data_IF_944571178796
#
_entry.id   IF_944571178796
#
_cell.length_a   1.000
_cell.length_b   1.000
_cell.length_c   1.000
_cell.angle_alpha   90.00
_cell.angle_beta   90.00
_cell.angle_gamma   90.00
#
_symmetry.space_group_name_H-M   'P 1'
#
loop_
_entity.id
_entity.type
_entity.pdbx_description
1 polymer ?
#
# COMPACT_ATOMS: atom_id res chain seq x y z
N UNK A 1 19.41 9.40 21.28
CA UNK A 1 19.45 10.98 21.14
C UNK A 1 18.90 10.65 19.77
N UNK A 2 19.73 10.45 19.16
CA UNK A 2 19.23 10.42 17.36
C UNK A 2 18.01 10.20 17.04
N UNK A 3 17.59 8.69 17.66
CA UNK A 3 15.98 8.82 17.14
C UNK A 3 14.75 9.91 17.04
N UNK A 4 14.96 10.54 18.22
CA UNK A 4 14.01 11.94 18.85
C UNK A 4 13.95 12.88 17.76
N UNK A 5 15.29 13.52 17.29
CA UNK A 5 15.54 14.19 16.06
C UNK A 5 15.39 13.81 14.85
N UNK A 6 14.57 12.58 14.48
CA UNK A 6 14.55 12.30 13.28
C UNK A 6 13.11 12.25 12.85
N UNK A 7 11.77 12.82 14.05
CA UNK A 7 10.79 12.48 14.62
C UNK A 7 10.88 14.18 14.02
N UNK A 8 11.21 15.00 14.73
CA UNK A 8 11.64 16.48 15.01
C UNK A 8 12.24 16.93 13.20
N UNK A 9 13.01 16.27 12.47
CA UNK A 9 13.69 16.51 11.45
C UNK A 9 12.58 16.71 10.54
N UNK A 10 11.71 15.44 10.66
CA UNK A 10 10.32 14.61 9.41
C UNK A 10 9.47 15.89 9.82
N UNK A 11 9.02 16.53 10.83
CA UNK A 11 8.07 17.59 11.15
C UNK A 11 8.51 18.62 10.44
N UNK A 12 9.97 18.86 10.55
CA UNK A 12 10.43 20.04 10.09
C UNK A 12 10.59 20.12 8.31
N UNK A 13 10.80 18.86 7.59
CA UNK A 13 11.06 18.77 6.26
C UNK A 13 9.69 19.16 6.25
N UNK A 14 8.30 18.24 6.68
CA UNK A 14 7.38 18.55 6.10
C UNK A 14 6.71 20.07 6.49
N UNK A 15 6.68 20.73 7.22
CA UNK A 15 6.35 22.05 7.72
C UNK A 15 7.23 22.76 6.67
N UNK A 16 8.23 23.00 6.50
CA UNK A 16 9.16 23.70 5.39
C UNK A 16 8.38 24.00 4.07
N UNK A 17 8.19 22.29 3.94
CA UNK A 17 7.80 22.12 2.20
C UNK A 17 6.30 22.96 2.32
N UNK A 18 5.64 22.90 3.31
CA UNK A 18 4.64 23.23 3.26
C UNK A 18 4.64 25.28 3.77
N UNK A 19 5.13 25.52 3.95
CA UNK A 19 5.87 26.98 4.28
C UNK A 19 6.14 27.54 2.00
N UNK A 20 7.19 26.70 1.75
CA UNK A 20 7.53 26.93 0.39
C UNK A 20 6.12 27.12 -0.47
N UNK A 21 5.53 26.20 -0.28
CA UNK A 21 4.03 25.97 -1.22
C UNK A 21 3.51 27.37 -1.17
N UNK A 22 3.16 27.44 -0.02
CA UNK A 22 2.41 28.62 0.17
C UNK A 22 2.73 30.13 0.06
N UNK A 23 4.09 30.43 0.06
CA UNK A 23 5.32 31.93 -0.09
C UNK A 23 4.88 31.72 -2.04
N UNK A 24 4.98 30.35 -2.50
CA UNK A 24 4.95 30.62 -4.02
C UNK A 24 3.66 31.42 -4.80
N UNK A 25 2.79 31.55 -3.88
CA UNK A 25 1.32 31.29 -4.79
C UNK A 25 0.93 32.83 -5.16
N UNK A 26 1.59 33.59 -4.56
CA UNK A 26 1.26 35.30 -4.36
C UNK A 26 0.25 35.61 -5.85
N UNK A 27 -0.89 35.53 -5.48
CA UNK A 27 -2.07 35.67 -6.59
C UNK A 27 -3.55 37.06 -5.82
N UNK A 28 -3.40 38.31 -6.25
CA UNK A 28 -4.48 39.16 -5.66
C UNK A 28 -5.71 38.67 -4.98
N UNK A 29 -6.16 39.37 -4.19
CA UNK A 29 -7.68 38.72 -3.57
C UNK A 29 -8.82 39.03 -4.45
N UNK A 30 -9.68 38.62 -4.83
CA UNK A 30 -10.84 38.58 -5.64
C UNK A 30 -12.32 37.97 -4.92
N UNK A 31 -12.04 36.86 -4.36
CA UNK A 31 -13.19 36.46 -3.65
C UNK A 31 -14.49 36.60 -2.68
N UNK A 32 -13.86 37.26 -1.75
CA UNK A 32 -14.41 37.29 -0.10
C UNK A 32 -15.86 38.65 -0.66
N UNK A 33 -15.56 39.05 -1.29
CA UNK A 33 -16.78 40.33 -1.70
C UNK A 33 -17.48 39.29 -2.18
N UNK A 34 -17.21 38.88 -3.73
CA UNK A 34 -18.57 38.15 -4.30
C UNK A 34 -19.35 36.96 -3.62
N UNK A 35 -18.32 36.14 -2.75
CA UNK A 35 -18.96 35.55 -1.99
C UNK A 35 -19.89 35.94 -0.85
N UNK A 36 -19.46 37.24 -0.30
CA UNK A 36 -20.47 38.00 0.56
C UNK A 36 -22.17 38.75 0.08
N UNK A 37 -21.56 38.59 -1.47
CA UNK A 37 -22.76 38.96 -2.13
C UNK A 37 -23.45 37.77 -2.48
N UNK A 38 -23.01 36.56 -2.56
CA UNK A 38 -23.81 34.99 -3.22
C UNK A 38 -24.49 35.35 -1.46
N UNK A 39 -24.10 35.47 -0.53
CA UNK A 39 -24.61 34.98 1.09
C UNK A 39 -26.14 36.02 1.46
N UNK A 40 -25.75 37.21 0.71
CA UNK A 40 -26.63 38.32 0.76
C UNK A 40 -27.86 38.04 -0.21
N UNK A 41 -27.42 37.20 -1.10
CA UNK A 41 -28.71 37.26 -1.91
C UNK A 41 -29.95 36.22 -1.64
N UNK A 42 -28.98 34.61 -1.35
CA UNK A 42 -29.46 33.80 -0.78
C UNK A 42 -30.01 34.01 0.34
N UNK A 43 -30.06 34.18 0.96
CA UNK A 43 -31.07 34.61 2.41
C UNK A 43 -31.74 35.73 1.88
N UNK A 44 -31.75 37.08 1.21
CA UNK A 44 -32.54 37.75 0.57
C UNK A 44 -33.83 36.73 -0.19
N UNK A 45 -33.69 35.86 -0.65
CA UNK A 45 -34.48 34.59 -1.50
C UNK A 45 -35.41 34.26 -0.68
N UNK A 46 -34.74 33.70 0.24
CA UNK A 46 -35.43 32.81 1.56
C UNK A 46 -36.44 34.10 2.29
N UNK A 47 -35.96 34.93 2.63
CA UNK A 47 -36.68 36.00 3.23
C UNK A 47 -37.93 36.30 2.07
N UNK A 48 -38.01 36.65 1.23
CA UNK A 48 -38.90 36.39 0.01
C UNK A 48 -40.20 35.44 -0.14
N UNK A 49 -39.61 34.41 -0.26
CA UNK A 49 -40.17 32.55 -0.35
C UNK A 49 -40.87 33.02 1.17
N UNK A 50 -40.50 32.78 2.52
CA UNK A 50 -41.40 33.08 3.78
C UNK A 50 -42.45 34.62 3.98
N UNK A 51 -42.69 35.04 2.83
CA UNK A 51 -43.84 36.06 3.21
C UNK A 51 -44.71 36.04 2.14
N UNK A 52 -45.17 34.95 1.69
CA UNK A 52 -46.37 34.94 0.43
C UNK A 52 -47.42 34.16 0.70
N UNK A 53 -47.31 33.18 1.95
CA UNK A 53 -48.47 32.23 1.86
C UNK A 53 -48.48 32.12 3.48
N UNK A 54 -49.69 33.05 3.99
CA UNK A 54 -50.30 32.93 5.63
C UNK A 54 -52.01 32.97 4.92
N UNK A 55 -52.30 32.00 4.81
CA UNK A 55 -54.11 31.81 4.89
C UNK A 55 -53.78 30.53 4.41
N UNK A 56 -54.24 29.29 5.87
CA UNK A 56 -55.43 28.44 5.56
C UNK A 56 -54.59 26.94 5.62
N UNK A 57 -54.42 26.49 6.95
CA UNK A 57 -54.47 24.84 6.82
C UNK A 57 -53.51 24.44 7.73
N UNK A 58 -53.85 23.30 8.77
CA UNK A 58 -53.13 22.69 10.09
C UNK A 58 -52.84 21.41 9.32
N UNK A 59 -51.81 20.85 10.25
CA UNK A 59 -51.59 19.70 10.17
C UNK A 59 -50.86 18.72 9.11
N UNK A 60 -49.73 18.47 8.96
CA UNK A 60 -48.96 17.03 9.42
C UNK A 60 -47.62 16.65 8.44
N UNK A 61 -46.68 16.31 9.09
CA UNK A 61 -45.10 15.83 8.48
C UNK A 61 -44.58 16.49 7.65
N UNK A 62 -43.92 17.67 8.18
CA UNK A 62 -41.99 17.91 7.46
C UNK A 62 -41.47 17.60 8.33
N UNK A 63 -40.38 17.35 8.17
CA UNK A 63 -38.66 16.67 9.35
C UNK A 63 -38.78 18.12 10.27
N UNK A 64 -38.37 18.54 10.96
CA UNK A 64 -37.22 19.52 11.99
C UNK A 64 -36.81 19.92 11.06
N UNK A 65 -36.28 20.79 10.64
CA UNK A 65 -35.44 21.25 9.98
C UNK A 65 -34.41 22.05 10.77
N UNK A 66 -33.44 21.28 10.80
CA UNK A 66 -32.16 21.81 11.67
C UNK A 66 -31.31 23.23 11.42
N UNK A 67 -31.56 24.52 12.05
CA UNK A 67 -31.95 25.93 11.89
C UNK A 67 -30.76 26.17 10.75
N UNK A 68 -31.20 26.77 9.74
CA UNK A 68 -30.62 27.18 8.51
C UNK A 68 -29.61 28.21 8.98
N UNK A 69 -30.40 29.33 9.83
CA UNK A 69 -28.73 29.94 10.86
C UNK A 69 -27.39 29.68 11.17
N UNK A 70 -27.66 28.26 11.93
CA UNK A 70 -26.80 27.71 12.44
C UNK A 70 -25.85 26.93 11.25
N UNK A 71 -26.32 26.70 10.28
CA UNK A 71 -25.40 25.95 9.17
C UNK A 71 -24.47 26.93 8.32
N UNK A 72 -25.39 28.25 8.17
CA UNK A 72 -24.96 29.62 7.89
C UNK A 72 -24.01 30.27 8.57
N UNK A 73 -24.62 30.15 9.94
CA UNK A 73 -23.35 30.70 11.18
C UNK A 73 -22.08 29.70 10.88
N UNK A 74 -22.23 28.43 11.08
CA UNK A 74 -20.48 27.50 10.67
C UNK A 74 -19.77 27.31 9.68
N UNK A 75 -21.13 27.66 8.32
CA UNK A 75 -20.37 28.16 6.95
C UNK A 75 -20.01 29.36 7.15
N UNK A 76 -20.54 30.41 7.20
CA UNK A 76 -19.60 31.66 7.61
C UNK A 76 -18.23 31.46 8.34
N UNK A 77 -18.80 31.00 9.64
CA UNK A 77 -17.22 31.14 10.58
C UNK A 77 -16.20 30.26 10.11
N UNK A 78 -16.78 29.17 9.60
CA UNK A 78 -15.19 28.20 8.75
C UNK A 78 -15.17 29.31 7.52
N UNK A 79 -16.18 29.64 6.47
CA UNK A 79 -15.45 30.50 5.37
C UNK A 79 -14.59 31.73 5.48
N UNK A 80 -14.95 32.96 6.94
CA UNK A 80 -14.21 33.32 7.70
C UNK A 80 -12.70 32.89 8.07
N UNK A 81 -12.53 31.66 8.67
CA UNK A 81 -11.33 31.73 9.10
C UNK A 81 -10.75 30.70 7.79
N UNK A 82 -10.70 30.52 6.65
CA UNK A 82 -10.51 29.68 5.61
C UNK A 82 -10.02 30.85 4.62
N UNK A 83 -10.84 32.17 4.79
CA UNK A 83 -10.73 33.63 3.59
C UNK A 83 -9.01 33.78 3.82
N UNK A 84 -8.56 33.99 5.18
CA UNK A 84 -7.20 34.55 5.40
C UNK A 84 -6.28 33.64 5.28
N UNK A 85 -5.49 33.50 4.68
CA UNK A 85 -4.11 32.75 4.33
C UNK A 85 -3.16 32.41 5.30
N UNK A 86 -3.21 33.36 6.34
CA UNK A 86 -2.63 33.37 7.36
C UNK A 86 -3.27 32.13 8.69
N UNK A 87 -4.32 31.77 8.61
CA UNK A 87 -5.06 31.03 9.31
C UNK A 87 -4.81 29.82 8.42
N UNK A 88 -5.22 29.99 7.51
CA UNK A 88 -4.98 28.61 6.32
C UNK A 88 -3.44 27.63 6.71
N UNK A 89 -2.74 28.44 6.70
CA UNK A 89 -1.38 28.43 7.24
C UNK A 89 -0.52 28.22 8.42
N UNK A 90 -1.58 28.61 9.43
CA UNK A 90 -1.48 27.65 10.71
C UNK A 90 -2.47 26.43 11.24
N UNK A 91 -3.25 26.54 10.64
CA UNK A 91 -4.34 25.42 10.70
C UNK A 91 -3.33 24.31 10.09
N UNK A 92 -3.06 24.38 8.66
CA UNK A 92 -2.53 22.79 7.88
C UNK A 92 -0.69 22.90 8.41
N UNK A 93 -0.01 23.85 9.21
CA UNK A 93 1.01 23.43 9.99
C UNK A 93 0.85 22.82 11.40
N UNK A 94 -0.62 23.16 12.05
CA UNK A 94 -0.88 22.59 13.34
C UNK A 94 -1.59 20.85 13.00
N UNK A 95 -1.85 20.98 11.48
CA UNK A 95 -2.34 19.27 10.78
C UNK A 95 -1.30 18.84 11.08
N UNK A 96 -0.18 19.09 10.57
CA UNK A 96 1.29 18.24 10.30
C UNK A 96 1.76 18.01 11.36
N UNK A 97 1.70 18.41 12.61
CA UNK A 97 2.22 18.63 14.17
C UNK A 97 1.21 17.65 14.76
N UNK A 98 0.04 17.62 14.48
CA UNK A 98 -0.98 16.85 14.88
C UNK A 98 -0.30 15.05 14.69
N UNK A 99 -0.40 14.95 13.14
CA UNK A 99 0.08 14.00 11.95
C UNK A 99 1.59 13.56 12.88
N UNK A 100 2.33 14.44 12.67
CA UNK A 100 4.00 13.77 13.37
C UNK A 100 3.78 13.02 14.90
N UNK A 101 3.18 14.25 15.98
CA UNK A 101 2.77 14.11 17.27
C UNK A 101 2.09 12.24 17.32
N UNK A 102 0.99 12.04 16.21
CA UNK A 102 0.26 11.07 16.26
C UNK A 102 1.22 9.80 16.19
N UNK A 103 2.02 10.43 15.13
CA UNK A 103 2.83 8.99 14.39
C UNK A 103 3.81 8.58 15.82
N UNK A 104 4.34 9.88 16.12
CA UNK A 104 5.64 9.44 17.76
C UNK A 104 5.04 8.77 19.15
N UNK A 105 3.50 8.86 18.84
CA UNK A 105 2.59 8.40 20.03
C UNK A 105 2.81 6.60 19.58
N UNK A 106 1.93 6.17 18.51
CA UNK A 106 1.99 5.30 17.78
C UNK A 106 3.45 4.42 17.75
N UNK A 107 4.54 5.09 17.25
CA UNK A 107 5.72 4.14 17.22
C UNK A 107 5.72 3.71 19.25
N UNK A 108 5.81 4.96 19.96
CA UNK A 108 6.03 4.45 21.52
C UNK A 108 4.87 3.76 21.79
N UNK A 109 4.11 3.27 21.33
CA UNK A 109 3.22 2.92 21.81
C UNK A 109 3.10 0.86 21.22
N UNK A 110 3.20 1.03 19.83
CA UNK A 110 3.14 -0.31 19.45
C UNK A 110 3.90 -0.94 18.78
N UNK A 111 5.20 -0.11 18.40
CA UNK A 111 6.07 -0.39 17.51
C UNK A 111 7.46 -0.56 18.62
N UNK A 112 7.80 -0.07 19.50
CA UNK A 112 8.48 0.09 20.56
C UNK A 112 10.21 0.63 20.12
N UNK A 113 10.87 -0.38 19.85
CA UNK A 113 12.53 -0.23 19.12
C UNK A 113 12.10 -0.40 18.07
N UNK A 114 12.16 1.68 16.78
CA UNK A 114 12.65 0.94 15.49
C UNK A 114 13.89 0.46 15.47
N UNK A 115 14.51 -0.61 14.23
CA UNK A 115 15.68 -0.89 13.77
C UNK A 115 16.16 0.71 12.80
N UNK A 116 17.15 0.06 12.49
CA UNK A 116 18.13 1.73 11.84
C UNK A 116 17.55 1.64 10.62
N UNK A 117 16.92 0.59 9.94
CA UNK A 117 16.73 0.48 8.28
C UNK A 117 15.58 0.74 8.32
N UNK A 118 14.76 0.59 9.20
CA UNK A 118 13.19 1.31 9.22
C UNK A 118 13.39 2.57 9.32
N UNK A 119 13.90 3.35 9.91
CA UNK A 119 14.48 4.94 10.07
C UNK A 119 14.86 5.12 8.83
N UNK A 120 15.88 4.33 8.11
CA UNK A 120 16.11 5.10 6.90
C UNK A 120 14.77 5.03 5.68
N UNK A 121 14.46 3.85 5.99
CA UNK A 121 13.28 3.49 4.58
C UNK A 121 12.31 4.68 4.98
N UNK A 122 12.15 4.73 6.19
CA UNK A 122 10.54 6.07 6.79
C UNK A 122 11.12 7.51 6.15
N UNK A 123 12.62 7.59 6.23
CA UNK A 123 13.21 8.69 5.45
C UNK A 123 12.57 9.26 4.37
N UNK A 124 13.36 8.24 3.19
CA UNK A 124 13.28 7.61 2.18
C UNK A 124 11.50 8.18 1.71
N UNK A 125 10.53 7.74 2.23
CA UNK A 125 9.51 7.56 1.63
C UNK A 125 8.63 9.49 2.40
N UNK A 126 9.30 9.67 3.60
CA UNK A 126 8.71 10.87 3.79
C UNK A 126 9.34 11.87 2.56
N UNK A 127 10.75 11.98 2.18
CA UNK A 127 11.33 12.62 0.91
C UNK A 127 10.43 12.89 0.10
N UNK A 128 10.00 11.51 -0.73
CA UNK A 128 9.65 11.26 -2.13
C UNK A 128 8.42 11.62 -1.64
N UNK A 129 7.51 11.47 -0.74
CA UNK A 129 6.39 11.76 -0.91
C UNK A 129 6.18 13.76 -0.62
N UNK A 130 6.52 14.04 0.06
CA UNK A 130 6.82 15.68 -0.08
C UNK A 130 7.13 16.15 -1.16
N UNK A 131 8.17 16.03 -2.08
CA UNK A 131 8.86 16.32 -3.64
C UNK A 131 7.99 16.11 -4.89
N UNK A 132 6.56 15.01 -4.63
CA UNK A 132 5.93 14.66 -5.09
C UNK A 132 4.68 15.32 -5.12
N UNK A 133 4.16 15.07 -3.62
CA UNK A 133 2.84 16.38 -3.55
C UNK A 133 3.88 17.85 -3.54
N UNK A 134 4.59 18.26 -3.10
CA UNK A 134 4.68 19.59 -3.97
C UNK A 134 4.71 19.74 -5.24
N UNK A 135 4.80 18.92 -6.08
CA UNK A 135 5.22 19.00 -7.69
C UNK A 135 3.46 18.78 -7.98
N UNK A 136 2.57 17.77 -7.26
CA UNK A 136 1.42 17.67 -7.92
C UNK A 136 0.34 18.90 -7.24
N UNK A 137 0.60 19.38 -6.13
CA UNK A 137 -0.23 20.73 -5.87
C UNK A 137 0.35 21.85 -6.64
N UNK A 138 1.40 21.96 -7.37
CA UNK A 138 1.51 23.16 -8.51
C UNK A 138 1.15 22.56 -9.69
N UNK A 139 1.36 21.52 -9.88
CA UNK A 139 0.39 21.53 -10.89
C UNK A 139 -0.79 21.34 -11.40
N UNK A 140 -1.83 21.66 -10.18
CA UNK A 140 -2.36 21.85 -10.16
C UNK A 140 -3.28 23.34 -10.18
N UNK A 141 -2.97 24.16 -9.72
CA UNK A 141 -2.62 25.18 -9.26
C UNK A 141 -2.08 26.81 -10.29
N UNK A 142 -3.84 26.12 -11.26
CA UNK A 142 -4.32 27.60 -11.50
C UNK A 142 -5.20 28.53 -10.56
N UNK A 143 -5.31 27.59 -8.96
CA UNK A 143 -6.30 27.78 -8.37
C UNK A 143 -5.76 28.65 -7.45
N UNK A 144 -7.45 28.99 -6.96
CA UNK A 144 -7.20 29.65 -5.54
C UNK A 144 -7.02 29.38 -4.07
N UNK A 145 -6.59 30.29 -3.35
CA UNK A 145 -5.89 30.12 -2.10
C UNK A 145 -6.23 29.06 -1.32
N UNK A 146 -7.43 28.63 -1.67
CA UNK A 146 -8.85 27.83 -0.79
C UNK A 146 -8.38 26.64 -1.28
N UNK A 147 -8.93 25.94 -2.24
CA UNK A 147 -8.29 24.85 -3.13
C UNK A 147 -6.82 24.20 -2.85
N UNK A 148 -5.78 25.49 -2.35
CA UNK A 148 -4.07 24.72 -1.92
C UNK A 148 -4.36 24.29 -0.62
N UNK A 149 -5.11 25.21 0.09
CA UNK A 149 -5.60 25.00 1.24
C UNK A 149 -6.21 23.37 1.52
N UNK A 150 -7.63 23.08 1.27
CA UNK A 150 -7.73 21.84 0.88
C UNK A 150 -7.28 20.36 0.31
N UNK A 151 -5.96 20.53 -0.44
CA UNK A 151 -5.11 19.85 -1.09
C UNK A 151 -3.87 19.70 0.50
N UNK A 152 -3.65 20.64 0.71
CA UNK A 152 -2.75 20.42 1.83
C UNK A 152 -3.21 19.60 2.80
N UNK A 153 -4.41 19.65 2.93
CA UNK A 153 -4.97 19.47 4.09
C UNK A 153 -5.44 17.50 3.74
N UNK A 154 -5.73 17.51 2.66
CA UNK A 154 -5.91 15.68 2.25
C UNK A 154 -4.36 15.10 1.86
N UNK A 155 -3.49 15.80 1.62
CA UNK A 155 -2.37 15.28 1.02
C UNK A 155 -1.29 15.09 2.40
N UNK A 156 -1.91 16.41 3.71
CA UNK A 156 -1.45 15.77 5.17
C UNK A 156 -1.88 14.06 5.96
N UNK A 157 -3.75 14.57 5.52
CA UNK A 157 -3.70 13.49 5.90
C UNK A 157 -3.89 11.94 5.57
N UNK A 158 -3.28 11.85 3.95
CA UNK A 158 -3.25 10.76 3.07
C UNK A 158 -1.70 10.54 3.50
N UNK A 159 -1.03 11.30 3.19
CA UNK A 159 0.73 11.51 4.22
C UNK A 159 0.49 10.42 5.53
N UNK A 160 -0.19 10.97 6.41
CA UNK A 160 0.30 10.30 7.28
C UNK A 160 -0.64 9.16 7.22
N UNK A 161 -0.95 9.13 6.92
CA UNK A 161 -1.45 7.52 6.90
C UNK A 161 -0.85 6.61 5.95
N UNK A 162 -0.13 6.94 4.94
CA UNK A 162 0.73 6.51 3.94
C UNK A 162 1.77 5.76 4.86
N UNK A 163 2.71 6.85 5.33
CA UNK A 163 4.10 6.88 6.37
C UNK A 163 3.68 5.79 7.86
N UNK A 164 2.83 5.69 7.91
CA UNK A 164 1.99 4.93 9.37
C UNK A 164 2.25 3.21 8.67
N UNK A 165 1.66 3.51 7.86
CA UNK A 165 0.75 2.16 7.09
C UNK A 165 2.52 1.65 6.20
N UNK A 166 3.26 2.22 5.90
CA UNK A 166 4.78 1.35 5.47
C UNK A 166 5.23 1.37 6.23
N UNK A 167 5.67 2.46 7.71
CA UNK A 167 6.17 1.81 8.87
C UNK A 167 5.60 0.51 9.53
N UNK A 168 4.52 0.38 9.30
CA UNK A 168 4.09 -1.17 10.12
C UNK A 168 4.66 -2.12 8.99
N UNK A 169 4.67 -1.87 7.33
CA UNK A 169 5.08 -2.97 6.53
C UNK A 169 6.47 -3.51 6.99
N UNK A 170 7.51 -2.00 7.12
CA UNK A 170 8.96 -2.33 7.08
C UNK A 170 8.95 -2.82 8.61
N UNK A 171 8.41 -2.96 9.56
CA UNK A 171 8.03 -3.33 10.94
C UNK A 171 7.84 -4.69 10.61
N UNK A 172 7.16 -4.93 10.14
CA UNK A 172 6.33 -6.94 9.99
C UNK A 172 7.70 -7.82 8.99
N UNK A 173 8.41 -6.71 7.85
CA UNK A 173 9.77 -7.88 7.56
C UNK A 173 10.99 -7.76 8.89
N UNK A 174 10.82 -6.76 9.42
CA UNK A 174 12.04 -7.28 10.47
C UNK A 174 11.08 -8.70 11.35
N UNK A 175 10.22 -8.63 12.05
CA UNK A 175 9.89 -9.50 13.07
C UNK A 175 9.81 -10.62 12.33
N UNK A 176 9.82 -10.59 10.77
CA UNK A 176 9.66 -12.21 10.61
C UNK A 176 10.85 -12.60 10.57
N UNK A 177 12.06 -11.82 10.49
CA UNK A 177 13.56 -11.92 10.26
C UNK A 177 14.18 -12.81 11.68
N UNK A 178 13.26 -12.31 12.87
CA UNK A 178 13.10 -13.05 14.31
C UNK A 178 12.53 -13.49 15.04
N UNK A 179 11.91 -14.48 14.65
CA UNK A 179 10.80 -15.59 15.11
C UNK A 179 11.18 -15.99 17.04
N UNK A 180 11.45 -15.17 17.29
CA UNK A 180 11.73 -15.54 19.04
C UNK A 180 9.98 -15.57 19.59
N UNK A 181 9.09 -14.70 19.09
CA UNK A 181 7.95 -14.04 20.21
C UNK A 181 6.84 -14.95 19.89
N UNK A 182 6.39 -16.05 19.95
CA UNK A 182 5.48 -16.75 18.94
C UNK A 182 3.79 -16.22 20.18
N UNK A 183 3.54 -15.50 19.57
CA UNK A 183 1.96 -14.32 20.07
C UNK A 183 1.97 -13.59 18.91
N UNK A 184 -0.19 -13.68 18.67
CA UNK A 184 -0.52 -12.43 17.93
C UNK A 184 -0.44 -10.77 18.73
N UNK A 185 -0.16 -10.03 18.40
CA UNK A 185 -0.47 -8.83 19.06
C UNK A 185 -0.93 -8.12 18.75
N UNK A 186 -2.62 -8.20 19.32
CA UNK A 186 -3.72 -7.65 18.77
C UNK A 186 -3.86 -6.29 19.18
N UNK A 187 -2.70 -5.23 19.63
CA UNK A 187 -2.74 -3.75 19.15
C UNK A 187 -1.83 -3.70 17.74
N UNK A 188 -1.41 -4.44 17.08
CA UNK A 188 -0.62 -4.29 15.77
C UNK A 188 -2.04 -4.57 14.90
N UNK A 189 -2.69 -5.86 14.94
CA UNK A 189 -3.90 -5.98 14.38
C UNK A 189 -5.12 -4.88 14.15
N UNK A 190 -5.05 -4.21 15.49
CA UNK A 190 -5.84 -3.08 15.27
C UNK A 190 -5.26 -1.89 14.84
N UNK A 191 -4.63 -1.27 15.23
CA UNK A 191 -4.03 -0.26 14.33
C UNK A 191 -3.87 -0.86 12.48
N UNK A 192 -3.88 -1.91 12.20
CA UNK A 192 -3.78 -2.17 10.33
C UNK A 192 -5.18 -1.71 10.23
N UNK A 193 -6.09 -2.58 10.89
CA UNK A 193 -7.88 -2.05 11.03
C UNK A 193 -8.04 -0.89 10.83
N UNK A 194 -7.54 0.17 12.01
CA UNK A 194 -7.92 1.49 12.33
C UNK A 194 -7.21 2.13 10.89
N UNK A 195 -5.85 1.79 10.13
CA UNK A 195 -5.52 2.49 8.88
C UNK A 195 -6.51 2.23 7.76
N UNK A 196 -6.91 0.31 7.76
CA UNK A 196 -7.93 0.31 6.21
C UNK A 196 -9.18 1.49 6.46
N UNK A 197 -9.82 1.21 7.68
CA UNK A 197 -11.52 2.07 7.85
C UNK A 197 -10.62 3.88 7.60
N UNK A 198 -9.70 4.10 8.06
CA UNK A 198 -9.57 5.27 7.83
C UNK A 198 -9.32 5.82 6.76
N UNK A 199 -8.65 5.01 6.02
CA UNK A 199 -8.49 5.20 4.03
C UNK A 199 -9.64 4.81 3.45
N UNK A 200 -10.40 3.64 3.86
CA UNK A 200 -11.88 3.72 3.38
C UNK A 200 -12.76 4.72 3.59
N UNK A 201 -12.70 5.52 4.52
CA UNK A 201 -13.72 6.74 5.28
C UNK A 201 -12.92 8.04 4.55
N UNK A 202 -11.81 8.26 4.27
CA UNK A 202 -11.40 9.27 3.59
C UNK A 202 -11.59 9.46 2.10
N UNK A 203 -11.01 8.47 1.17
CA UNK A 203 -11.67 7.78 0.01
C UNK A 203 -13.29 8.18 -0.10
N UNK A 204 -14.30 7.86 0.52
CA UNK A 204 -15.31 8.14 1.01
C UNK A 204 -15.78 9.59 0.86
N UNK A 205 -14.99 10.57 2.00
CA UNK A 205 -15.31 11.60 2.12
C UNK A 205 -15.00 12.66 0.98
N UNK A 206 -14.00 12.14 0.05
CA UNK A 206 -13.47 12.49 -1.00
C UNK A 206 -14.53 12.36 -2.08
N UNK A 207 -15.05 11.57 -2.26
CA UNK A 207 -16.15 11.44 -3.16
C UNK A 207 -17.27 12.29 -3.12
N UNK A 208 -17.69 12.23 -2.36
CA UNK A 208 -18.57 13.14 -1.48
C UNK A 208 -18.15 14.85 -1.90
N UNK A 209 -17.09 15.29 -1.49
CA UNK A 209 -16.83 16.46 -1.53
C UNK A 209 -15.81 17.81 -2.44
N UNK A 210 -15.06 15.91 -2.85
CA UNK A 210 -14.06 16.51 -4.41
C UNK A 210 -14.22 15.94 -5.05
N UNK A 211 -15.51 16.48 -6.06
CA UNK A 211 -15.40 15.67 -7.25
C UNK A 211 -14.90 16.29 -8.61
N UNK A 212 -14.65 17.09 -8.82
CA UNK A 212 -13.76 17.20 -9.95
C UNK A 212 -12.05 16.39 -10.04
N UNK A 213 -11.37 16.36 -8.22
CA UNK A 213 -10.16 16.17 -7.59
C UNK A 213 -10.36 14.81 -7.60
N UNK A 214 -11.37 13.97 -7.47
CA UNK A 214 -11.49 12.53 -7.37
C UNK A 214 -10.71 11.32 -7.46
N UNK A 215 -10.17 11.37 -8.73
CA UNK A 215 -8.99 10.49 -9.22
C UNK A 215 -8.09 10.36 -8.85
N UNK A 216 -7.84 11.23 -8.37
CA UNK A 216 -6.15 11.57 -7.92
C UNK A 216 -6.64 11.04 -6.24
N UNK A 217 -6.94 11.78 -5.57
CA UNK A 217 -7.15 11.11 -4.19
C UNK A 217 -7.77 9.57 -4.45
N UNK A 218 -8.15 9.10 -5.17
CA UNK A 218 -9.01 7.77 -5.18
C UNK A 218 -7.68 6.65 -5.39
N UNK A 219 -6.62 6.97 -6.41
CA UNK A 219 -5.50 6.59 -6.74
C UNK A 219 -4.74 6.53 -5.60
N UNK A 220 -4.17 7.08 -4.23
CA UNK A 220 -3.81 7.53 -3.01
C UNK A 220 -4.34 6.45 -2.06
N UNK A 221 -5.55 6.55 -1.91
CA UNK A 221 -6.57 5.91 -1.24
C UNK A 221 -6.83 4.64 -1.43
N UNK A 222 -6.50 4.15 -2.75
CA UNK A 222 -6.11 2.71 -3.14
C UNK A 222 -5.13 2.48 -2.59
N UNK A 223 -4.05 2.75 -2.72
CA UNK A 223 -2.69 2.80 -2.94
C UNK A 223 -2.33 2.08 -1.46
N UNK A 224 -3.12 3.17 -0.30
CA UNK A 224 -2.76 2.79 0.88
C UNK A 224 -3.68 1.83 1.37
N UNK A 225 -4.89 1.26 0.94
CA UNK A 225 -5.74 0.45 0.95
C UNK A 225 -4.71 -1.22 0.62
N UNK A 226 -4.56 -1.16 -0.68
CA UNK A 226 -3.97 -2.63 -1.18
C UNK A 226 -2.15 -2.82 -0.01
N UNK A 227 -2.18 -1.66 0.02
CA UNK A 227 -0.71 -1.36 1.17
C UNK A 227 -0.38 -2.07 2.34
N UNK A 228 -1.49 -1.26 3.09
CA UNK A 228 -2.24 -1.84 4.85
C UNK A 228 -2.72 -3.42 4.31
N UNK A 229 -3.53 -3.36 3.33
CA UNK A 229 -4.65 -4.75 3.09
C UNK A 229 -3.47 -5.99 2.81
N UNK A 230 -2.54 -5.75 1.97
CA UNK A 230 -1.33 -7.23 2.02
C UNK A 230 -0.56 -7.05 3.68
N UNK A 231 -0.44 -5.93 4.21
CA UNK A 231 0.36 -6.02 5.22
C UNK A 231 -0.56 -6.97 6.33
N UNK A 232 -1.55 -6.65 6.33
CA UNK A 232 -2.49 -6.95 7.20
C UNK A 232 -2.71 -8.89 6.96
N UNK A 233 -2.95 -8.84 5.67
CA UNK A 233 -2.68 -10.88 5.18
C UNK A 233 -1.47 -11.13 5.65
N UNK A 234 -0.09 -10.29 5.56
CA UNK A 234 1.08 -10.79 5.86
C UNK A 234 0.68 -11.25 7.14
N UNK A 235 0.31 -10.52 7.82
CA UNK A 235 0.69 -10.77 9.45
C UNK A 235 -0.44 -11.49 9.95
N UNK A 236 -1.56 -11.69 9.69
CA UNK A 236 -2.33 -12.82 9.92
C UNK A 236 -1.93 -14.58 9.33
N UNK A 237 -1.18 -14.52 8.12
CA UNK A 237 -0.63 -15.72 7.85
C UNK A 237 0.62 -15.99 8.79
N UNK A 238 1.59 -15.01 9.13
CA UNK A 238 2.31 -14.88 10.46
C UNK A 238 2.12 -15.66 11.72
N UNK A 239 0.92 -14.91 12.09
CA UNK A 239 0.26 -14.86 13.33
C UNK A 239 -0.35 -16.21 13.85
N UNK A 240 -1.03 -16.59 12.23
CA UNK A 240 -1.40 -17.90 12.65
C UNK A 240 -0.86 -19.33 12.45
N UNK A 241 0.50 -19.30 11.69
CA UNK A 241 1.51 -20.27 11.59
C UNK A 241 1.94 -21.13 12.51
N UNK A 242 1.26 -20.89 13.67
CA UNK A 242 1.75 -21.78 15.01
C UNK A 242 1.25 -23.08 15.27
N UNK A 243 0.09 -23.58 14.39
CA UNK A 243 -0.79 -24.47 14.88
C UNK A 243 -0.66 -25.52 13.82
N UNK A 244 -0.24 -26.34 12.92
CA UNK A 244 -0.78 -27.20 12.00
C UNK A 244 0.26 -27.33 10.92
N UNK A 245 1.13 -27.98 10.85
CA UNK A 245 2.70 -28.09 9.69
C UNK A 245 2.27 -28.28 8.10
N UNK A 246 0.91 -29.56 7.97
CA UNK A 246 0.88 -30.27 7.20
C UNK A 246 -0.19 -28.90 5.61
N UNK A 247 -0.86 -28.46 6.13
CA UNK A 247 -1.71 -27.78 6.10
C UNK A 247 -1.04 -26.04 5.76
N UNK A 248 -0.03 -25.86 5.75
CA UNK A 248 0.67 -24.67 5.67
C UNK A 248 1.43 -24.51 4.14
N UNK A 249 2.00 -25.41 3.46
CA UNK A 249 2.36 -25.70 2.37
C UNK A 249 1.75 -25.10 1.21
N UNK A 250 0.80 -25.45 0.79
CA UNK A 250 -0.53 -24.60 -0.10
C UNK A 250 -1.04 -23.25 0.49
N UNK A 251 -1.02 -22.94 1.39
CA UNK A 251 -1.18 -21.57 2.04
C UNK A 251 0.23 -20.68 1.90
N UNK A 252 1.32 -21.22 1.99
CA UNK A 252 2.04 -20.26 2.27
C UNK A 252 2.62 -19.86 0.55
N UNK A 253 2.40 -20.61 -0.41
CA UNK A 253 2.15 -20.67 -1.63
C UNK A 253 1.25 -19.59 -2.29
N UNK A 254 0.35 -19.92 -1.73
CA UNK A 254 -1.07 -18.69 -1.95
C UNK A 254 -0.74 -17.13 -1.28
N UNK A 255 -0.04 -17.02 -0.12
CA UNK A 255 0.50 -15.98 0.40
C UNK A 255 1.50 -15.57 -0.48
N UNK A 256 2.48 -15.93 -0.86
CA UNK A 256 3.51 -15.39 -1.93
C UNK A 256 3.16 -14.70 -2.82
N UNK A 257 2.12 -15.84 -3.64
CA UNK A 257 1.50 -15.45 -5.16
C UNK A 257 0.57 -14.11 -4.85
N UNK A 258 -0.01 -13.65 -3.55
CA UNK A 258 -0.32 -12.71 -3.43
C UNK A 258 0.03 -11.50 -2.91
N UNK A 259 1.09 -11.95 -2.04
CA UNK A 259 2.47 -10.89 -2.16
C UNK A 259 2.97 -10.12 -3.42
N UNK A 260 3.02 -10.78 -4.23
CA UNK A 260 3.67 -10.64 -5.51
C UNK A 260 2.79 -9.67 -6.40
N UNK A 261 1.37 -9.84 -6.01
CA UNK A 261 0.19 -9.77 -6.89
C UNK A 261 -0.20 -8.36 -6.46
N UNK A 262 -0.50 -8.32 -5.07
CA UNK A 262 -0.75 -6.89 -4.71
C UNK A 262 0.74 -5.99 -4.96
N UNK A 263 1.69 -6.32 -4.87
CA UNK A 263 2.85 -5.47 -4.91
C UNK A 263 2.73 -5.19 -6.52
N UNK A 264 2.49 -5.36 -7.46
CA UNK A 264 2.16 -5.59 -8.70
C UNK A 264 1.01 -4.26 -8.85
N UNK A 265 0.28 -4.47 -8.16
CA UNK A 265 -0.90 -3.92 -7.98
C UNK A 265 -0.70 -2.25 -8.07
N UNK A 266 0.25 -2.41 -6.75
CA UNK A 266 0.77 -1.17 -5.99
C UNK A 266 1.25 0.02 -7.13
N UNK A 267 2.38 -1.20 -7.69
CA UNK A 267 3.54 -0.21 -8.96
C UNK A 267 2.20 0.18 -9.92
N UNK A 268 1.39 -0.27 -10.47
CA UNK A 268 0.57 -0.18 -11.61
C UNK A 268 -0.28 1.08 -10.93
N UNK A 269 -0.85 1.12 -9.64
CA UNK A 269 -1.86 2.22 -9.24
C UNK A 269 -0.90 3.73 -9.72
N UNK A 270 0.44 3.35 -8.58
CA UNK A 270 1.95 3.97 -8.15
C UNK A 270 2.22 4.97 -9.82
N UNK A 271 1.98 4.12 -11.09
CA UNK A 271 2.19 4.45 -12.23
C UNK A 271 1.31 5.02 -12.78
N UNK A 272 0.26 4.99 -12.99
CA UNK A 272 -1.41 5.09 -12.65
C UNK A 272 -1.00 6.82 -12.46
N UNK A 273 -0.87 6.93 -10.94
CA UNK A 273 -0.89 8.00 -10.28
C UNK A 273 0.00 9.45 -11.67
N UNK A 274 1.38 8.69 -11.55
CA UNK A 274 2.05 9.52 -11.81
C UNK A 274 2.12 10.24 -13.47
N UNK A 275 1.42 9.00 -14.01
CA UNK A 275 0.80 9.72 -15.41
C UNK A 275 -0.18 10.38 -15.79
N UNK A 276 -0.97 10.27 -14.55
CA UNK A 276 -2.30 11.11 -14.65
C UNK A 276 -1.71 12.52 -14.28
N UNK A 277 -0.58 12.72 -13.89
CA UNK A 277 -0.25 13.92 -12.81
C UNK A 277 0.83 14.55 -14.34
N UNK A 278 1.25 13.78 -15.15
CA UNK A 278 1.95 14.28 -16.29
C UNK A 278 0.93 14.41 -17.30
N UNK A 279 0.04 13.86 -17.60
CA UNK A 279 -1.32 14.18 -18.38
C UNK A 279 -2.20 15.66 -17.84
N UNK A 280 -2.19 15.81 -16.65
CA UNK A 280 -3.09 17.49 -16.47
C UNK A 280 -2.07 18.29 -16.12
N UNK A 281 -0.90 18.11 -16.32
CA UNK A 281 0.77 19.12 -16.32
C UNK A 281 0.70 19.68 -17.82
N UNK A 282 0.51 18.53 -18.80
CA UNK A 282 1.40 18.68 -19.87
C UNK A 282 2.82 17.93 -20.32
N UNK A 283 3.08 18.62 -21.28
CA UNK A 283 4.25 18.11 -21.54
C UNK A 283 4.94 19.41 -21.48
N UNK A 284 5.32 19.91 -20.47
CA UNK A 284 6.28 21.10 -20.65
C UNK A 284 7.37 20.73 -19.98
N UNK A 285 8.75 21.35 -21.27
CA UNK A 285 10.08 20.83 -20.76
C UNK A 285 10.57 21.51 -19.32
N UNK A 286 10.02 21.73 -18.49
CA UNK A 286 10.62 21.88 -17.12
C UNK A 286 11.38 21.01 -16.37
N UNK A 287 11.86 21.24 -14.93
CA UNK A 287 12.97 20.08 -14.12
C UNK A 287 11.79 19.42 -13.30
N UNK A 288 10.52 19.91 -13.46
CA UNK A 288 9.57 19.02 -12.43
C UNK A 288 9.14 17.73 -13.83
N UNK A 289 8.96 17.78 -14.63
CA UNK A 289 8.61 17.06 -15.71
C UNK A 289 9.66 16.15 -16.12
N UNK A 290 10.99 16.24 -15.67
CA UNK A 290 11.81 15.41 -15.97
C UNK A 290 11.98 14.73 -15.08
N UNK A 291 12.13 14.94 -13.82
CA UNK A 291 11.91 14.54 -12.52
C UNK A 291 10.93 13.55 -12.27
N UNK A 292 9.82 13.61 -12.94
CA UNK A 292 8.62 12.51 -13.35
C UNK A 292 8.50 11.64 -13.89
N UNK A 293 9.26 11.99 -15.11
CA UNK A 293 9.85 10.98 -16.52
C UNK A 293 10.70 10.21 -15.74
N UNK A 294 11.78 10.24 -14.64
CA UNK A 294 12.98 9.60 -14.23
C UNK A 294 12.16 8.66 -13.29
N UNK A 295 11.21 8.75 -12.66
CA UNK A 295 10.07 7.95 -11.81
C UNK A 295 9.80 7.37 -12.32
N UNK A 296 8.68 7.64 -13.25
CA UNK A 296 7.66 6.95 -14.20
C UNK A 296 8.94 5.70 -14.78
N UNK A 297 10.07 5.85 -15.31
CA UNK A 297 11.01 4.85 -15.91
C UNK A 297 11.30 4.14 -14.66
N UNK A 298 11.45 4.40 -13.55
CA UNK A 298 12.45 4.03 -12.53
C UNK A 298 11.32 2.89 -12.03
N UNK A 299 9.87 3.20 -12.11
CA UNK A 299 8.96 2.44 -11.25
C UNK A 299 8.24 1.79 -12.36
N UNK A 300 8.70 1.84 -13.86
CA UNK A 300 8.21 0.63 -14.55
C UNK A 300 9.11 -0.39 -15.20
N UNK A 301 10.59 0.18 -14.56
CA UNK A 301 11.97 -1.03 -14.03
C UNK A 301 11.86 -1.45 -13.29
N UNK A 302 11.15 -0.98 -11.83
CA UNK A 302 10.35 -1.93 -11.20
C UNK A 302 9.51 -2.87 -11.22
N UNK A 303 8.63 -2.81 -11.98
CA UNK A 303 7.21 -2.95 -12.06
C UNK A 303 7.62 -4.41 -13.00
N UNK A 304 8.48 -4.02 -14.29
CA UNK A 304 8.52 -5.33 -15.68
C UNK A 304 10.01 -5.99 -14.79
N UNK A 305 10.72 -5.61 -13.79
CA UNK A 305 11.65 -6.86 -12.76
C UNK A 305 10.73 -8.28 -12.10
N UNK A 306 9.58 -7.37 -11.63
CA UNK A 306 8.58 -7.73 -10.69
C UNK A 306 7.74 -9.04 -11.64
N UNK A 307 7.15 -8.21 -12.57
CA UNK A 307 6.64 -9.32 -13.16
C UNK A 307 7.58 -10.66 -13.79
N UNK A 308 8.21 -10.35 -14.57
CA UNK A 308 9.56 -11.47 -14.82
C UNK A 308 9.60 -12.53 -13.12
N UNK A 309 9.76 -12.28 -12.23
CA UNK A 309 10.16 -13.07 -10.92
C UNK A 309 8.81 -13.49 -10.53
N UNK A 310 7.62 -13.40 -11.08
CA UNK A 310 6.42 -13.66 -10.88
C UNK A 310 6.38 -14.64 -11.56
N UNK A 311 6.30 -14.64 -13.24
CA UNK A 311 6.42 -15.34 -14.02
C UNK A 311 7.74 -16.79 -14.11
N UNK A 312 8.62 -16.31 -13.66
CA UNK A 312 9.39 -17.62 -13.12
C UNK A 312 9.21 -18.06 -12.04
N UNK A 313 8.91 -17.62 -11.43
CA UNK A 313 8.62 -18.14 -9.65
C UNK A 313 7.27 -19.13 -10.16
N UNK A 314 6.24 -18.57 -10.94
CA UNK A 314 4.62 -19.31 -11.31
C UNK A 314 5.24 -20.89 -12.25
N UNK A 315 6.25 -20.95 -12.86
CA UNK A 315 7.01 -21.30 -13.87
C UNK A 315 7.96 -22.55 -13.20
N UNK A 316 8.74 -22.13 -12.18
CA UNK A 316 9.51 -22.95 -11.38
C UNK A 316 8.27 -23.98 -10.08
N UNK A 317 7.55 -23.50 -10.20
CA UNK A 317 6.08 -24.03 -8.97
C UNK A 317 5.73 -25.08 -10.12
N UNK A 318 4.87 -24.85 -10.93
CA UNK A 318 4.27 -25.44 -12.18
C UNK A 318 5.02 -27.00 -12.33
N UNK A 319 6.37 -26.65 -12.58
CA UNK A 319 7.22 -27.51 -12.76
C UNK A 319 7.45 -28.46 -11.67
N UNK A 320 7.84 -27.70 -10.45
CA UNK A 320 8.05 -29.13 -9.26
C UNK A 320 6.77 -29.72 -9.19
N UNK A 321 5.69 -29.24 -9.41
CA UNK A 321 4.36 -29.97 -8.90
C UNK A 321 4.03 -31.25 -10.20
N UNK A 322 4.32 -31.27 -11.23
CA UNK A 322 4.43 -32.22 -12.08
C UNK A 322 5.51 -32.79 -12.29
N UNK A 323 6.34 -32.78 -11.89
CA UNK A 323 8.07 -33.36 -11.95
C UNK A 323 8.51 -34.08 -11.06
N UNK A 324 8.51 -33.61 -9.73
CA UNK A 324 9.01 -34.37 -8.64
C UNK A 324 8.04 -34.93 -7.55
N UNK A 325 7.96 -36.23 -7.59
CA UNK A 325 7.18 -36.92 -6.56
C UNK A 325 7.11 -36.55 -4.69
N UNK A 326 6.32 -36.13 -3.96
CA UNK A 326 6.66 -36.64 -2.66
C UNK A 326 7.35 -37.44 -1.81
N UNK A 327 8.47 -37.42 -0.92
CA UNK A 327 8.96 -38.51 -0.30
C UNK A 327 8.03 -38.95 0.41
N UNK A 328 8.05 -40.27 0.93
CA UNK A 328 7.44 -41.02 1.57
C UNK A 328 7.84 -40.65 2.95
N UNK A 329 7.25 -40.64 4.19
CA UNK A 329 7.76 -40.80 5.50
C UNK A 329 8.65 -41.78 5.52
N UNK A 330 9.28 -42.92 5.07
CA UNK A 330 10.06 -43.87 5.47
C UNK A 330 11.23 -43.70 4.37
N UNK A 331 10.96 -42.59 3.18
CA UNK A 331 12.40 -42.14 2.72
C UNK A 331 13.15 -40.81 3.39
N UNK A 332 12.79 -40.22 3.52
CA UNK A 332 12.49 -39.06 4.97
C UNK A 332 13.70 -39.57 5.95
N UNK A 333 12.67 -40.32 6.91
CA UNK A 333 13.96 -41.20 8.00
C UNK A 333 14.76 -41.87 7.34
N UNK A 334 15.10 -42.44 6.23
CA UNK A 334 16.21 -43.55 5.76
C UNK A 334 17.10 -42.40 4.97
N UNK A 335 16.91 -41.32 4.41
CA UNK A 335 18.05 -39.84 3.97
C UNK A 335 18.17 -38.69 4.92
N UNK A 336 18.96 -38.84 6.00
CA UNK A 336 19.33 -37.78 6.67
C UNK A 336 18.03 -36.51 7.10
N UNK A 337 17.53 -36.69 8.22
CA UNK A 337 16.34 -35.65 8.49
C UNK A 337 15.97 -34.40 8.61
N UNK A 338 17.44 -33.39 7.81
CA UNK A 338 17.49 -32.05 8.16
C UNK A 338 17.86 -31.80 6.54
N UNK A 339 17.11 -30.31 6.02
CA UNK A 339 17.17 -30.03 4.87
C UNK A 339 18.31 -29.03 4.82
N UNK A 340 19.37 -29.33 3.88
CA UNK A 340 20.63 -28.55 3.82
C UNK A 340 20.51 -27.10 3.45
N UNK A 341 18.92 -26.81 3.26
CA UNK A 341 19.28 -25.45 2.74
C UNK A 341 18.84 -24.24 4.10
N UNK A 342 17.66 -24.62 4.71
CA UNK A 342 17.54 -24.42 6.11
C UNK A 342 17.86 -24.92 7.76
N UNK A 343 18.56 -26.22 6.96
CA UNK A 343 19.15 -27.36 8.34
C UNK A 343 18.26 -27.25 9.35
N UNK A 344 16.77 -27.18 9.28
CA UNK A 344 15.29 -27.63 9.73
C UNK A 344 15.11 -29.56 9.73
N UNK A 345 14.49 -29.73 10.13
CA UNK A 345 14.10 -30.84 10.32
C UNK A 345 13.03 -31.56 8.87
N UNK A 346 13.56 -32.03 7.99
CA UNK A 346 12.39 -32.57 7.07
C UNK A 346 10.88 -32.88 7.73
N UNK A 347 10.01 -32.66 7.88
CA UNK A 347 8.60 -33.21 7.92
C UNK A 347 7.79 -33.36 6.48
N UNK A 348 7.96 -32.45 5.73
CA UNK A 348 7.77 -32.74 4.24
C UNK A 348 9.00 -32.34 3.49
N UNK A 349 8.73 -33.33 2.38
CA UNK A 349 9.85 -33.35 1.40
C UNK A 349 9.62 -33.58 -0.36
N UNK A 350 10.42 -32.83 -1.00
CA UNK A 350 10.45 -33.28 -2.33
C UNK A 350 11.40 -33.53 -2.83
N UNK A 351 11.42 -34.99 -3.53
CA UNK A 351 12.58 -36.00 -3.73
C UNK A 351 12.83 -35.44 -5.55
N UNK A 352 14.16 -35.11 -5.76
CA UNK A 352 15.18 -34.89 -7.02
C UNK A 352 15.56 -36.08 -7.56
N UNK A 353 15.26 -35.99 -8.83
CA UNK A 353 15.95 -37.35 -9.71
C UNK A 353 17.37 -37.86 -8.98
N UNK A 354 17.98 -36.92 -8.32
CA UNK A 354 19.26 -37.10 -8.04
C UNK A 354 19.15 -37.85 -6.25
N UNK A 355 18.16 -38.06 -6.19
CA UNK A 355 18.00 -38.54 -4.69
C UNK A 355 17.45 -37.29 -3.45
N UNK A 356 18.31 -36.44 -3.98
CA UNK A 356 18.06 -35.26 -2.56
C UNK A 356 16.50 -34.58 -1.87
N UNK A 357 16.82 -34.73 -0.79
CA UNK A 357 15.68 -34.48 -0.54
C UNK A 357 15.53 -32.59 0.33
N UNK A 358 14.35 -32.31 -0.13
CA UNK A 358 14.14 -30.40 0.41
C UNK A 358 13.07 -30.59 1.29
N UNK A 359 13.00 -29.30 1.90
CA UNK A 359 11.67 -28.81 2.15
C UNK A 359 11.27 -28.14 0.58
N UNK A 360 9.77 -27.89 0.33
CA UNK A 360 9.10 -27.90 -0.67
C UNK A 360 9.39 -25.89 -0.87
N UNK A 361 9.20 -25.50 0.26
CA UNK A 361 9.49 -24.17 0.59
C UNK A 361 10.84 -23.62 -0.21
N UNK A 362 12.14 -24.31 0.31
CA UNK A 362 13.14 -23.98 0.28
C UNK A 362 13.57 -24.81 -0.88
N UNK A 363 13.33 -25.58 -1.51
CA UNK A 363 13.46 -26.03 -3.04
C UNK A 363 12.74 -25.01 -4.06
N UNK A 364 11.77 -24.70 -3.80
CA UNK A 364 10.91 -23.93 -5.00
C UNK A 364 12.35 -21.78 -4.52
N UNK A 365 12.21 -21.49 -3.29
CA UNK A 365 12.92 -20.26 -3.26
C UNK A 365 14.29 -20.47 -4.10
N UNK A 366 14.98 -21.83 -3.93
CA UNK A 366 16.39 -22.35 -4.96
C UNK A 366 16.07 -22.08 -6.39
N UNK A 367 14.76 -22.91 -6.71
CA UNK A 367 14.77 -23.36 -8.15
C UNK A 367 14.52 -21.58 -8.97
N UNK A 368 13.92 -20.76 -8.41
CA UNK A 368 13.56 -19.33 -9.04
C UNK A 368 14.58 -18.77 -9.25
N UNK A 369 15.73 -19.08 -8.98
CA UNK A 369 17.44 -18.33 -9.17
C UNK A 369 18.25 -19.50 -9.84
N UNK A 370 18.50 -20.88 -9.06
CA UNK A 370 19.36 -21.53 -10.17
C UNK A 370 18.08 -22.99 -10.73
N UNK A 371 17.93 -23.84 -11.25
CA UNK A 371 17.72 -24.81 -12.14
C UNK A 371 18.41 -26.07 -12.14
N UNK A 372 19.10 -26.01 -10.46
CA UNK A 372 20.20 -26.66 -10.51
C UNK A 372 19.73 -27.83 -9.05
N UNK A 373 20.23 -28.29 -8.69
CA UNK A 373 20.32 -29.43 -7.09
C UNK A 373 21.01 -28.27 -6.43
N UNK A 374 20.32 -27.95 -5.22
CA UNK A 374 21.53 -27.30 -4.09
C UNK A 374 22.82 -28.20 -3.47
N UNK A 375 22.92 -29.63 -3.38
CA UNK A 375 23.70 -30.35 -3.13
C UNK A 375 24.63 -30.75 -3.88
N UNK A 376 24.66 -31.66 -4.94
CA UNK A 376 24.93 -31.60 -6.61
C UNK A 376 25.61 -30.88 -7.68
N UNK A 377 24.37 -29.81 -7.29
CA UNK A 377 24.48 -28.63 -8.85
C UNK A 377 24.03 -29.79 -10.12
N UNK A 378 23.69 -30.69 -10.02
CA UNK A 378 23.02 -31.21 -11.07
C UNK A 378 21.96 -30.71 -11.76
N UNK A 379 21.94 -30.25 -13.09
CA UNK A 379 20.70 -29.15 -13.52
C UNK A 379 19.54 -29.88 -13.95
N UNK A 380 18.60 -29.67 -13.57
CA UNK A 380 17.18 -30.37 -13.69
C UNK A 380 16.27 -29.84 -14.96
N UNK A 381 17.05 -30.33 -16.29
CA UNK A 381 16.61 -30.07 -17.68
C UNK A 381 15.38 -31.22 -17.66
N UNK A 382 14.64 -30.62 -18.74
CA UNK A 382 13.75 -31.64 -18.86
C UNK A 382 13.88 -33.33 -19.67
N UNK A 383 15.26 -33.08 -20.19
CA UNK A 383 15.82 -34.10 -20.60
C UNK A 383 16.08 -35.69 -19.54
N UNK A 384 16.59 -34.96 -18.28
CA UNK A 384 16.62 -35.38 -17.15
C UNK A 384 15.49 -36.37 -16.48
N UNK A 385 14.67 -35.36 -16.46
CA UNK A 385 13.54 -35.88 -15.72
C UNK A 385 12.45 -37.31 -16.42
N UNK A 386 12.62 -36.81 -17.65
CA UNK A 386 12.61 -38.52 -18.88
C UNK A 386 12.59 -39.09 -18.21
N UNK A 387 14.49 -39.41 -18.09
CA UNK A 387 15.27 -40.21 -18.16
C UNK A 387 15.07 -41.33 -16.64
N UNK A 388 14.35 -40.27 -15.58
CA UNK A 388 14.22 -40.97 -14.36
C UNK A 388 12.89 -41.16 -14.36
N UNK A 389 12.12 -41.03 -15.18
CA UNK A 389 10.76 -41.44 -15.05
C UNK A 389 11.12 -43.07 -15.86
N UNK A 390 12.31 -42.98 -16.88
CA UNK A 390 12.08 -44.47 -17.32
C UNK A 390 12.49 -45.00 -16.81
N UNK A 391 13.58 -44.65 -16.08
CA UNK A 391 14.95 -45.87 -15.19
C UNK A 391 14.08 -45.74 -13.69
N UNK A 392 13.54 -45.01 -12.91
CA UNK A 392 12.57 -45.42 -11.52
C UNK A 392 11.60 -46.70 -11.69
N UNK A 393 11.84 -47.96 -11.08
CA UNK A 393 10.95 -49.24 -10.77
C UNK A 393 9.43 -48.51 -10.67
N UNK A 394 8.14 -48.64 -11.13
CA UNK A 394 6.86 -47.92 -10.97
C UNK A 394 6.76 -47.86 -9.57
N UNK A 395 6.62 -46.43 -9.33
CA UNK A 395 6.00 -45.61 -8.16
C UNK A 395 4.54 -45.07 -8.55
N UNK A 396 3.42 -45.81 -8.03
CA UNK A 396 2.33 -45.69 -8.83
C UNK A 396 1.86 -44.46 -9.11
N UNK A 397 2.09 -43.13 -10.13
CA UNK A 397 1.56 -42.22 -10.40
C UNK A 397 -0.13 -42.00 -10.56
N UNK A 398 -0.38 -41.34 -9.97
CA UNK A 398 -1.80 -41.21 -10.61
C UNK A 398 -2.75 -40.66 -11.86
N UNK A 399 -3.19 -41.70 -12.69
CA UNK A 399 -3.48 -41.35 -14.23
C UNK A 399 -3.78 -40.12 -14.32
N UNK A 400 -4.08 -39.36 -13.37
CA UNK A 400 -4.86 -38.06 -13.89
C UNK A 400 -3.46 -36.87 -13.92
N UNK A 401 -2.11 -37.12 -13.54
CA UNK A 401 -0.97 -36.14 -14.07
C UNK A 401 -0.27 -36.44 -15.43
N UNK A 402 -0.08 -37.27 -15.53
CA UNK A 402 1.16 -37.60 -17.15
C UNK A 402 0.06 -36.93 -18.27
N UNK A 403 -1.39 -36.50 -18.27
CA UNK A 403 -1.31 -35.61 -19.71
C UNK A 403 -0.91 -34.30 -19.35
N UNK A 404 -0.81 -33.61 -18.56
CA UNK A 404 -0.20 -32.44 -17.92
C UNK A 404 1.21 -32.24 -18.11
N UNK A 405 1.91 -33.35 -17.94
CA UNK A 405 3.20 -33.77 -18.02
C UNK A 405 3.94 -33.90 -19.41
N UNK A 406 3.02 -34.68 -20.52
CA UNK A 406 2.82 -34.51 -21.77
C UNK A 406 2.80 -33.39 -22.23
N UNK A 407 1.75 -32.76 -22.00
CA UNK A 407 1.28 -31.20 -22.85
C UNK A 407 1.96 -29.82 -22.45
N UNK A 408 2.88 -29.82 -21.19
CA UNK A 408 3.86 -28.94 -20.69
C UNK A 408 5.37 -29.18 -21.44
N UNK A 409 5.42 -30.74 -21.99
CA UNK A 409 6.76 -30.89 -22.94
C UNK A 409 6.52 -30.53 -23.99
N UNK A 410 5.67 -30.68 -24.67
CA UNK A 410 5.06 -30.27 -26.27
C UNK A 410 4.75 -28.80 -26.48
N UNK A 411 4.72 -27.83 -25.49
CA UNK A 411 4.45 -26.32 -25.87
C UNK A 411 5.99 -25.28 -25.89
N UNK A 412 6.98 -26.22 -26.05
CA UNK A 412 8.56 -25.20 -25.63
C UNK A 412 8.18 -24.81 -27.39
#
# INVERSE_FOLDING_TARGET
MTRLLFIDASYAVLSAAMLALLFAGAGPRRSLEEFRRKCELDIATQTQLGGADTLGYRDSLTIKYYSPALWCNVSWTLGALLSNKWHMLALANALVAVVSLARKALIQLIFGRLTLNEVHHSYDRILNFVLFKVVSVRATLDADWEDLAIWTVAYCCFGGLYLIGGLARDHLESLRLSPAQSGVRWGFVGLLAALMTSAVGMGALCWIFLRPLFIILCIEALTIMFDVGQTLVRYTAYAWGTDSTESWEARSDAVVVCEFTTDICILILTLMHYTHILFINGLTLNIVSALVFFNIRSIASKLFRKVRKLMAFRKAVASMKCRFPDASKEDIIKFNDRCSICREVLVTAKKLPCDHLFHRSCLRSWLVRHLSCPTCRVTLSNADVRQWATTSPAMDIPEHGSDLVFAAANSG
#
